data_IF_438062507365
#
_entry.id   IF_438062507365
#
_cell.length_a   1.000
_cell.length_b   1.000
_cell.length_c   1.000
_cell.angle_alpha   90.00
_cell.angle_beta   90.00
_cell.angle_gamma   90.00
#
_symmetry.space_group_name_H-M   'P 1'
#
loop_
_entity.id
_entity.type
_entity.pdbx_description
1 polymer ?
#
# COMPACT_ATOMS: atom_id res chain seq x y z
N UNK A 1 -4.13 -0.78 6.82
CA UNK A 1 -4.24 0.51 5.92
C UNK A 1 -5.32 -0.49 5.28
N UNK A 2 -6.26 0.62 4.58
CA UNK A 2 -6.81 0.29 3.27
C UNK A 2 -6.99 1.15 2.21
N UNK A 3 -7.19 1.13 0.67
CA UNK A 3 -7.35 1.36 -0.33
C UNK A 3 -8.86 1.34 -0.58
N UNK A 4 -9.64 2.49 -0.61
CA UNK A 4 -10.68 1.98 -1.08
C UNK A 4 -11.03 3.28 -2.57
N UNK A 5 -11.14 2.21 -3.50
CA UNK A 5 -11.71 2.63 -4.93
C UNK A 5 -13.05 2.71 -5.14
N UNK A 6 -14.01 3.86 -5.37
CA UNK A 6 -14.89 4.10 -5.42
C UNK A 6 -15.27 4.58 -7.19
N UNK A 7 -15.70 4.06 -8.06
CA UNK A 7 -16.07 4.52 -9.46
C UNK A 7 -17.53 4.52 -9.99
N UNK A 8 -18.20 6.09 -10.00
CA UNK A 8 -19.26 6.04 -10.51
C UNK A 8 -20.66 5.32 -9.13
N UNK A 9 -20.16 5.64 -8.04
CA UNK A 9 -20.86 5.33 -6.82
C UNK A 9 -20.76 3.75 -6.25
N UNK A 10 -20.19 2.95 -7.23
CA UNK A 10 -20.33 1.82 -6.69
C UNK A 10 -18.39 1.37 -6.19
N UNK A 11 -18.77 0.66 -4.99
CA UNK A 11 -17.07 0.20 -4.66
C UNK A 11 -16.55 -1.15 -5.47
N UNK A 12 -15.56 -0.11 -6.38
CA UNK A 12 -14.83 -1.17 -7.29
C UNK A 12 -14.09 -1.55 -6.75
N UNK A 13 -13.34 -1.45 -5.84
CA UNK A 13 -11.44 -1.93 -5.27
C UNK A 13 -11.53 -2.02 -3.55
N UNK A 14 -11.53 -2.82 -3.00
CA UNK A 14 -10.75 -2.71 -1.37
C UNK A 14 -9.54 -3.65 -1.19
N UNK A 15 -8.63 -2.66 -1.48
CA UNK A 15 -7.54 -3.51 -1.15
C UNK A 15 -7.03 -3.19 0.33
N UNK A 16 -7.40 -4.53 1.35
CA UNK A 16 -6.46 -4.82 2.55
C UNK A 16 -4.87 -4.53 2.80
N UNK A 17 -4.03 -3.59 3.16
CA UNK A 17 -2.94 -3.93 3.11
C UNK A 17 -2.76 -5.03 4.27
N UNK A 18 -2.31 -5.92 4.63
CA UNK A 18 -1.89 -6.89 5.46
C UNK A 18 -0.70 -6.23 6.33
N UNK A 19 -0.97 -5.07 7.21
CA UNK A 19 -0.04 -4.37 8.15
C UNK A 19 0.70 -5.27 8.90
N UNK A 20 0.62 -6.20 9.32
CA UNK A 20 1.20 -6.86 10.29
C UNK A 20 2.29 -8.33 9.84
N UNK A 21 1.83 -8.22 7.84
CA UNK A 21 2.36 -9.62 7.80
C UNK A 21 4.00 -9.15 7.30
N UNK A 22 4.30 -8.17 6.94
CA UNK A 22 5.59 -7.62 6.73
C UNK A 22 6.51 -7.09 7.71
N UNK A 23 5.60 -7.81 8.84
CA UNK A 23 6.80 -7.26 10.11
C UNK A 23 8.39 -8.70 10.49
N UNK A 24 7.70 -9.69 9.74
CA UNK A 24 8.97 -11.08 9.60
C UNK A 24 10.43 -10.72 8.41
N UNK A 25 11.14 -10.26 8.64
CA UNK A 25 12.51 -10.51 7.55
C UNK A 25 12.21 -11.37 6.76
N UNK A 26 11.77 -12.81 6.86
CA UNK A 26 11.53 -13.41 5.86
C UNK A 26 9.97 -13.55 4.83
N UNK A 27 9.07 -12.76 5.82
CA UNK A 27 8.11 -12.48 4.76
C UNK A 27 8.35 -11.02 4.04
N UNK A 28 9.10 -10.01 4.43
CA UNK A 28 9.55 -8.86 3.72
C UNK A 28 10.70 -8.97 3.12
N UNK A 29 11.40 -10.32 2.96
CA UNK A 29 12.47 -10.45 1.71
C UNK A 29 11.29 -11.43 0.80
N UNK A 30 10.37 -11.85 0.94
CA UNK A 30 9.40 -13.04 -0.13
C UNK A 30 8.60 -12.17 -1.53
N UNK A 31 8.47 -10.76 0.07
CA UNK A 31 7.49 -9.64 -0.70
C UNK A 31 8.22 -8.83 -1.38
N UNK A 32 9.59 -8.40 -1.15
CA UNK A 32 10.27 -7.73 -1.84
C UNK A 32 10.68 -8.10 -3.04
N UNK A 33 10.78 -9.99 -3.00
CA UNK A 33 11.07 -10.49 -4.75
C UNK A 33 10.03 -10.50 -5.12
N UNK A 34 8.47 -10.95 -4.78
CA UNK A 34 7.57 -10.87 -5.61
C UNK A 34 7.47 -9.43 -5.99
N UNK A 35 7.14 -8.11 -5.32
CA UNK A 35 6.89 -6.74 -5.72
C UNK A 35 8.19 -6.32 -6.77
N UNK A 36 9.63 -6.75 -6.44
CA UNK A 36 10.43 -6.56 -7.97
C UNK A 36 10.24 -7.39 -9.23
N UNK A 37 9.61 -8.31 -8.98
CA UNK A 37 9.26 -9.59 -10.50
C UNK A 37 7.80 -8.70 -10.50
N UNK A 38 7.34 -7.85 -10.39
CA UNK A 38 5.77 -7.63 -10.71
C UNK A 38 6.24 -6.23 -11.52
N UNK A 39 6.93 -5.45 -10.71
CA UNK A 39 7.30 -4.40 -10.72
C UNK A 39 8.16 -3.98 -12.07
N UNK A 40 9.24 -4.91 -12.43
CA UNK A 40 9.62 -5.58 -13.69
C UNK A 40 9.11 -5.99 -14.51
N UNK A 41 8.45 -7.11 -14.63
CA UNK A 41 7.74 -7.47 -15.81
C UNK A 41 6.61 -6.18 -16.10
N UNK A 42 5.95 -5.28 -15.50
CA UNK A 42 5.30 -4.04 -15.98
C UNK A 42 6.70 -2.79 -16.04
N UNK A 43 7.98 -3.08 -16.75
CA UNK A 43 8.80 -2.14 -16.56
C UNK A 43 8.79 -1.00 -15.94
N UNK A 44 8.43 -0.75 -14.82
CA UNK A 44 7.67 0.46 -14.05
C UNK A 44 9.15 0.58 -12.65
N UNK A 45 9.96 -0.92 -12.74
CA UNK A 45 11.33 -0.18 -12.01
C UNK A 45 12.61 -0.11 -12.17
N UNK A 46 12.98 0.89 -11.97
CA UNK A 46 14.90 0.90 -12.33
C UNK A 46 15.72 0.64 -11.45
N UNK A 47 15.04 0.56 -9.97
CA UNK A 47 15.58 -0.31 -8.90
C UNK A 47 14.90 -1.25 -8.24
N UNK A 48 15.76 -2.31 -7.90
CA UNK A 48 15.03 -3.34 -7.28
C UNK A 48 14.88 -2.72 -5.33
N UNK A 49 13.74 -2.95 -4.98
CA UNK A 49 13.26 -2.58 -3.39
C UNK A 49 13.83 -3.35 -2.73
N UNK A 50 14.74 -3.14 -1.97
CA UNK A 50 15.34 -4.17 -0.70
C UNK A 50 14.60 -4.46 0.55
N UNK A 51 14.22 -5.76 0.76
CA UNK A 51 13.56 -6.22 2.53
C UNK A 51 13.65 -5.39 3.16
N UNK A 52 14.97 -4.49 3.52
CA UNK A 52 15.18 -3.78 4.73
C UNK A 52 14.32 -2.54 4.10
N UNK A 53 14.60 -1.84 3.21
CA UNK A 53 13.36 -0.56 2.50
C UNK A 53 12.11 -0.98 3.28
N UNK A 54 11.75 -1.98 2.52
CA UNK A 54 10.04 -2.91 2.63
C UNK A 54 9.26 -2.73 3.87
N UNK A 55 10.88 -3.48 4.91
CA UNK A 55 10.26 -3.43 6.47
C UNK A 55 10.41 -1.82 7.14
N UNK A 56 10.83 -1.30 7.17
CA UNK A 56 11.36 0.24 7.40
C UNK A 56 9.81 0.66 7.07
N UNK A 57 9.61 0.49 5.98
CA UNK A 57 8.39 1.56 5.51
C UNK A 57 7.05 0.75 5.74
N UNK A 58 7.10 -0.09 6.29
CA UNK A 58 5.88 -1.04 7.37
C UNK A 58 5.78 -1.14 8.50
N UNK A 59 6.97 -0.40 9.43
CA UNK A 59 7.31 -0.03 10.28
C UNK A 59 6.81 1.16 10.63
N UNK A 60 6.80 2.25 9.47
CA UNK A 60 7.01 3.78 9.85
C UNK A 60 5.22 3.68 9.70
N UNK A 61 4.76 2.98 8.63
CA UNK A 61 3.38 3.12 8.35
C UNK A 61 2.58 2.29 9.63
N UNK A 62 3.18 1.52 10.36
CA UNK A 62 2.31 1.35 11.72
C UNK A 62 2.24 1.61 12.79
N UNK A 63 3.67 2.74 12.78
CA UNK A 63 3.49 3.53 13.59
C UNK A 63 2.28 5.16 13.59
N UNK A 64 2.65 5.17 12.39
CA UNK A 64 1.52 6.55 12.21
C UNK A 64 0.04 5.61 12.30
N UNK A 65 -0.26 5.02 12.12
CA UNK A 65 -1.59 3.93 12.12
C UNK A 65 -2.07 4.12 13.51
N UNK A 66 -1.04 3.81 14.43
CA UNK A 66 -1.43 3.59 16.13
C UNK A 66 -1.54 5.19 16.68
N UNK A 67 -0.73 5.93 16.12
CA UNK A 67 -1.19 7.51 16.59
C UNK A 67 -2.27 7.86 15.86
N UNK A 68 -2.95 7.78 14.90
CA UNK A 68 -3.94 7.97 13.80
C UNK A 68 -4.78 7.06 13.38
N UNK A 69 -5.67 6.15 14.02
CA UNK A 69 -6.21 5.11 13.48
C UNK A 69 -7.57 5.52 12.30
N UNK A 70 -7.38 6.50 11.66
CA UNK A 70 -8.65 7.08 11.04
C UNK A 70 -8.39 7.91 9.69
N UNK A 71 -6.57 8.20 9.67
CA UNK A 71 -5.66 9.20 8.94
C UNK A 71 -6.37 8.75 7.65
N UNK A 72 -6.81 9.70 6.64
CA UNK A 72 -7.14 9.68 5.74
C UNK A 72 -5.60 10.50 4.95
N UNK A 73 -4.70 9.39 4.22
CA UNK A 73 -3.32 10.13 3.53
C UNK A 73 -3.60 10.46 2.55
N UNK A 74 -4.36 9.89 1.41
CA UNK A 74 -4.63 10.51 0.21
C UNK A 74 -6.22 10.54 -0.06
N UNK A 75 -6.87 11.41 -0.16
CA UNK A 75 -8.27 11.71 -0.92
C UNK A 75 -8.28 12.18 -1.86
N UNK A 76 -8.56 11.73 -3.02
CA UNK A 76 -8.55 11.85 -4.56
C UNK A 76 -10.45 12.08 -4.91
N UNK A 77 -10.74 13.46 -5.16
CA UNK A 77 -11.89 13.29 -5.98
C UNK A 77 -11.78 13.81 -7.29
N UNK A 78 -12.39 13.33 -8.32
CA UNK A 78 -12.47 13.53 -10.12
C UNK A 78 -13.62 14.54 -10.01
N UNK A 79 -13.66 15.00 -11.61
CA UNK A 79 -14.89 15.76 -11.61
C UNK A 79 -15.78 14.34 -12.08
N UNK A 80 -15.24 13.48 -12.47
CA UNK A 80 -16.69 12.58 -12.96
C UNK A 80 -16.66 10.95 -12.12
N UNK A 81 -16.87 11.70 -10.77
CA UNK A 81 -17.24 11.14 -9.30
C UNK A 81 -16.57 10.05 -9.01
N UNK A 82 -14.95 9.46 -9.45
CA UNK A 82 -14.14 9.00 -8.82
C UNK A 82 -13.97 9.39 -7.43
N UNK A 83 -13.94 8.76 -6.63
CA UNK A 83 -13.41 8.79 -4.87
C UNK A 83 -11.95 7.57 -4.97
N UNK A 84 -10.77 8.11 -4.79
CA UNK A 84 -9.56 7.34 -4.53
C UNK A 84 -9.56 7.81 -2.84
N UNK A 85 -9.70 6.91 -1.64
CA UNK A 85 -9.09 7.08 -0.53
C UNK A 85 -8.14 6.29 0.05
N UNK A 86 -7.10 6.53 0.50
CA UNK A 86 -6.10 5.74 1.34
C UNK A 86 -6.55 5.99 3.14
N UNK A 87 -6.54 4.88 3.23
CA UNK A 87 -6.20 5.08 4.76
C UNK A 87 -5.57 4.57 5.43
N UNK A 88 -4.42 4.96 6.68
CA UNK A 88 -3.96 3.87 7.03
C UNK A 88 -4.51 2.53 7.88
#
# INVERSE_FOLDING_TARGET
>A
MKISVKKDGRRELLILFPSCLLFNPLVATCAAGIINKCLRDKGVLDRNITAGQLHQLSRTIMKYKRRHPRWNLVEVHSKEGDDVIIRL
#
